data_IF_853025462758
#
_entry.id   IF_853025462758
#
_cell.length_a   1.000
_cell.length_b   1.000
_cell.length_c   1.000
_cell.angle_alpha   90.00
_cell.angle_beta   90.00
_cell.angle_gamma   90.00
#
_symmetry.space_group_name_H-M   'P 1'
#
loop_
_entity.id
_entity.type
_entity.pdbx_description
1 polymer ?
#
# COMPACT_ATOMS: atom_id res chain seq x y z
N UNK A 1 0.14 17.67 -11.67
CA UNK A 1 1.64 17.02 -11.11
C UNK A 1 0.87 15.30 -11.45
N UNK A 2 2.13 14.58 -11.48
CA UNK A 2 1.80 13.11 -12.09
C UNK A 2 1.63 12.71 -10.63
N UNK A 3 0.77 12.07 -10.52
CA UNK A 3 -0.10 11.47 -9.09
C UNK A 3 0.76 9.37 -8.97
N UNK A 4 1.44 9.16 -10.38
CA UNK A 4 1.97 7.57 -10.70
C UNK A 4 2.71 7.23 -9.91
N UNK A 5 3.39 8.62 -8.96
CA UNK A 5 4.34 7.78 -8.11
C UNK A 5 3.76 8.20 -6.72
N UNK A 6 2.84 8.74 -6.21
CA UNK A 6 2.27 8.60 -4.80
C UNK A 6 1.89 7.30 -4.19
N UNK A 7 1.03 6.20 -4.95
CA UNK A 7 0.50 5.38 -4.56
C UNK A 7 1.88 3.67 -4.44
N UNK A 8 2.47 3.93 -4.82
CA UNK A 8 3.46 3.22 -4.66
C UNK A 8 4.75 3.47 -3.62
N UNK A 9 4.62 4.48 -2.75
CA UNK A 9 4.68 4.62 -1.31
C UNK A 9 3.85 3.97 -0.37
N UNK A 10 2.49 3.72 -0.64
CA UNK A 10 1.46 3.23 0.41
C UNK A 10 1.68 2.01 -0.15
N UNK A 11 2.16 1.43 -1.41
CA UNK A 11 2.72 -0.44 -1.19
C UNK A 11 3.80 -0.66 -0.51
N UNK A 12 4.78 0.00 -0.96
CA UNK A 12 5.91 -0.19 -0.06
C UNK A 12 5.60 -0.01 1.28
N UNK A 13 4.74 0.82 2.13
CA UNK A 13 4.72 0.51 3.32
C UNK A 13 4.08 -1.32 3.42
N UNK A 14 3.33 -1.36 2.76
CA UNK A 14 2.69 -2.73 2.45
C UNK A 14 3.95 -3.77 2.69
N UNK A 15 4.32 -3.85 1.77
CA UNK A 15 5.96 -4.42 1.37
C UNK A 15 6.70 -4.64 2.65
N UNK A 16 6.65 -3.39 3.46
CA UNK A 16 7.76 -3.50 4.42
C UNK A 16 6.81 -4.17 5.41
N UNK A 17 5.79 -3.89 5.69
CA UNK A 17 5.24 -4.85 6.97
C UNK A 17 5.30 -6.27 6.55
N UNK A 18 4.96 -6.71 5.24
CA UNK A 18 4.53 -8.31 4.80
C UNK A 18 6.62 -8.70 5.33
N UNK A 19 7.67 -8.07 4.92
CA UNK A 19 8.99 -8.18 5.04
C UNK A 19 9.47 -8.06 6.70
N UNK A 20 9.02 -7.63 7.37
CA UNK A 20 8.92 -7.56 8.97
C UNK A 20 8.23 -8.27 9.55
N UNK A 21 7.07 -9.24 8.86
CA UNK A 21 6.18 -10.65 9.34
C UNK A 21 6.59 -11.71 8.68
N UNK A 22 8.05 -11.55 7.93
CA UNK A 22 8.77 -12.83 7.20
C UNK A 22 7.72 -13.75 6.46
N UNK A 23 6.65 -13.13 5.87
CA UNK A 23 5.93 -13.97 5.47
C UNK A 23 6.30 -14.67 3.86
N UNK A 24 7.72 -14.65 3.34
CA UNK A 24 8.15 -15.14 1.89
C UNK A 24 7.97 -14.37 1.12
N UNK A 25 8.77 -14.21 0.08
CA UNK A 25 8.46 -13.57 -1.37
C UNK A 25 7.43 -14.02 -2.01
N UNK A 26 6.91 -15.06 -2.03
CA UNK A 26 5.70 -15.43 -2.13
C UNK A 26 4.13 -14.55 -2.46
N UNK A 27 3.96 -14.05 -0.90
CA UNK A 27 3.23 -13.48 -0.38
C UNK A 27 3.73 -11.83 -0.96
N UNK A 28 4.92 -11.37 -1.08
CA UNK A 28 5.35 -10.11 -1.64
C UNK A 28 5.17 -9.98 -3.28
N UNK A 29 5.04 -10.89 -3.58
CA UNK A 29 4.60 -11.15 -5.50
C UNK A 29 3.56 -11.10 -5.42
N UNK A 30 2.55 -11.88 -4.81
CA UNK A 30 1.28 -11.29 -4.94
C UNK A 30 0.76 -10.24 -4.20
N UNK A 31 1.40 -9.91 -3.56
CA UNK A 31 1.12 -8.05 -2.80
C UNK A 31 1.31 -7.18 -3.77
N UNK A 32 2.55 -7.26 -4.49
CA UNK A 32 3.03 -6.48 -5.73
C UNK A 32 1.61 -6.09 -7.02
N UNK A 33 1.54 -7.19 -7.21
CA UNK A 33 0.21 -7.79 -8.26
C UNK A 33 -0.49 -6.84 -7.91
N UNK A 34 -1.59 -7.77 -7.09
CA UNK A 34 -2.35 -6.95 -6.20
C UNK A 34 -2.55 -5.41 -6.61
N UNK A 35 -1.38 -4.83 -6.01
CA UNK A 35 -0.88 -4.09 -5.77
C UNK A 35 -1.06 -2.85 -7.26
N UNK A 36 -0.70 -3.51 -8.11
CA UNK A 36 -0.55 -3.30 -9.37
C UNK A 36 -2.41 -2.82 -10.35
N UNK A 37 -3.02 -3.72 -9.83
CA UNK A 37 -4.32 -3.98 -10.18
C UNK A 37 -5.27 -2.33 -9.56
N UNK A 38 -5.07 -2.39 -8.03
CA UNK A 38 -5.36 -0.98 -7.39
C UNK A 38 -4.80 0.50 -7.62
N UNK A 39 -3.52 0.30 -8.07
CA UNK A 39 -2.97 1.77 -9.24
C UNK A 39 -4.27 1.44 -10.22
N UNK A 40 -4.19 0.58 -11.01
CA UNK A 40 -5.09 0.77 -12.48
C UNK A 40 -6.57 1.22 -12.02
N UNK A 41 -6.83 0.76 -10.90
CA UNK A 41 -8.35 0.88 -10.88
C UNK A 41 -8.52 2.49 -10.53
N UNK A 42 -7.79 3.08 -9.45
CA UNK A 42 -7.63 4.00 -9.15
C UNK A 42 -7.57 4.81 -10.26
N UNK A 43 -6.17 4.89 -11.02
CA UNK A 43 -5.98 5.63 -12.24
C UNK A 43 -6.98 6.04 -13.47
N UNK A 44 -7.84 4.66 -13.64
CA UNK A 44 -9.40 4.83 -14.79
C UNK A 44 -10.11 5.35 -13.64
N UNK A 45 -10.45 5.34 -12.44
CA UNK A 45 -11.26 5.84 -11.96
C UNK A 45 -11.51 7.41 -11.97
N UNK A 46 -9.90 7.89 -11.78
CA UNK A 46 -9.45 9.45 -12.38
C UNK A 46 -9.33 9.91 -13.64
N UNK A 47 -9.83 8.84 -14.79
CA UNK A 47 -9.37 9.57 -16.01
C UNK A 47 -8.36 9.08 -16.72
N UNK A 48 -7.41 8.16 -16.23
CA UNK A 48 -6.49 8.27 -16.88
C UNK A 48 -6.57 6.99 -17.48
N UNK A 49 -5.82 7.23 -18.52
CA UNK A 49 -5.99 6.62 -19.93
C UNK A 49 -5.29 5.02 -19.61
N UNK A 50 -5.46 4.04 -19.31
CA UNK A 50 -4.26 2.53 -19.15
C UNK A 50 -3.50 2.52 -19.57
N UNK A 51 -3.00 2.78 -21.41
CA UNK A 51 -1.58 2.89 -21.79
C UNK A 51 -0.71 3.62 -20.99
N UNK A 52 -1.54 4.70 -20.11
CA UNK A 52 -0.43 5.31 -19.05
C UNK A 52 -0.23 4.95 -17.54
N UNK A 53 -1.41 4.31 -17.43
CA UNK A 53 -0.80 3.27 -15.88
C UNK A 53 0.00 1.72 -16.28
N UNK A 54 0.00 1.38 -17.35
CA UNK A 54 0.26 0.21 -18.13
C UNK A 54 1.79 0.50 -18.68
N UNK A 55 2.30 2.09 -18.33
CA UNK A 55 3.97 1.87 -18.95
C UNK A 55 4.72 1.60 -18.21
N UNK A 56 5.53 1.15 -18.62
CA UNK A 56 6.80 0.23 -17.98
C UNK A 56 7.57 0.82 -16.66
N UNK A 57 7.13 2.39 -16.43
CA UNK A 57 7.81 2.73 -15.50
C UNK A 57 7.23 3.03 -14.46
N UNK A 58 5.54 2.89 -14.13
CA UNK A 58 4.92 3.01 -13.35
C UNK A 58 4.78 1.54 -12.67
N UNK A 59 5.27 0.36 -12.83
CA UNK A 59 5.27 -1.03 -12.41
C UNK A 59 6.65 -1.07 -12.15
N UNK A 60 7.58 -0.76 -13.05
CA UNK A 60 9.27 -0.74 -12.54
C UNK A 60 9.48 0.13 -11.45
N UNK A 61 8.91 0.97 -11.08
CA UNK A 61 8.91 1.89 -10.27
C UNK A 61 8.00 1.14 -8.34
N UNK A 62 7.30 0.46 -8.80
CA UNK A 62 6.72 -0.24 -7.59
C UNK A 62 7.38 -1.03 -7.68
N UNK A 63 7.67 -1.93 -8.27
CA UNK A 63 9.02 -3.20 -8.12
C UNK A 63 10.15 -2.63 -7.27
N UNK A 64 10.45 -2.00 -8.09
CA UNK A 64 11.71 -1.11 -7.42
C UNK A 64 11.73 -0.72 -6.24
N UNK A 65 10.64 -0.62 -5.68
CA UNK A 65 10.30 0.78 -4.30
C UNK A 65 9.92 -0.20 -3.09
N UNK A 66 9.28 -1.10 -3.39
CA UNK A 66 8.47 -2.64 -3.15
C UNK A 66 9.50 -3.68 -2.31
N UNK A 67 10.99 -3.45 -3.07
CA UNK A 67 12.08 -4.18 -3.18
C UNK A 67 13.04 -3.50 -2.57
N UNK A 68 13.11 -2.61 -2.48
CA UNK A 68 14.33 -1.26 -1.88
C UNK A 68 14.59 -1.05 -0.37
N UNK A 69 15.55 -1.52 0.34
CA UNK A 69 15.40 -1.16 2.21
C UNK A 69 15.67 0.41 2.25
N UNK A 70 16.18 0.76 1.16
CA UNK A 70 16.34 2.01 0.71
C UNK A 70 15.54 2.94 1.37
N UNK A 71 14.09 2.53 0.50
CA UNK A 71 12.60 3.11 0.77
C UNK A 71 12.25 3.46 2.02
N UNK A 72 12.30 4.69 2.57
CA UNK A 72 11.66 5.02 4.14
C UNK A 72 10.62 4.74 3.89
N UNK A 73 9.89 3.97 3.24
CA UNK A 73 8.25 3.67 3.41
C UNK A 73 8.52 1.92 3.66
N UNK A 74 9.10 1.52 2.89
CA UNK A 74 9.70 -0.27 3.06
C UNK A 74 10.01 -0.24 4.52
N UNK A 75 11.32 0.73 5.13
CA UNK A 75 11.92 0.47 6.70
C UNK A 75 10.70 0.94 7.42
N UNK A 76 9.68 1.76 7.24
CA UNK A 76 8.97 2.31 7.66
C UNK A 76 7.60 1.24 8.09
N UNK A 77 7.68 0.61 7.08
CA UNK A 77 6.42 -0.81 7.00
C UNK A 77 7.28 -1.95 7.90
N UNK A 78 8.25 -2.13 7.85
CA UNK A 78 9.21 -3.44 8.34
C UNK A 78 9.16 -2.56 9.98
N UNK A 79 9.19 -1.56 10.64
CA UNK A 79 9.40 -1.25 12.01
C UNK A 79 8.65 -1.32 12.45
N UNK A 80 7.36 -0.59 11.99
CA UNK A 80 5.80 -0.74 12.64
C UNK A 80 5.05 -2.46 12.77
N UNK A 81 5.53 -3.21 11.32
CA UNK A 81 5.46 -5.08 11.83
C UNK A 81 6.04 -5.74 12.92
N UNK A 82 7.14 -5.45 13.45
CA UNK A 82 8.26 -5.89 14.55
C UNK A 82 7.30 -4.92 15.97
N UNK A 83 6.39 -4.00 16.18
CA UNK A 83 5.98 -3.68 17.27
C UNK A 83 4.78 -4.68 17.39
N UNK A 84 4.77 -4.64 18.95
CA UNK A 84 3.38 -5.56 19.63
C UNK A 84 2.36 -4.69 19.58
N UNK A 85 2.88 -3.35 19.25
CA UNK A 85 1.53 -2.05 19.62
C UNK A 85 2.20 -0.45 19.24
N UNK A 86 2.23 -0.48 17.75
CA UNK A 86 2.61 0.78 17.58
C UNK A 86 1.93 2.27 18.11
N UNK A 87 2.44 2.46 18.96
CA UNK A 87 2.19 4.00 19.29
C UNK A 87 2.53 4.63 18.29
N UNK A 88 1.59 5.84 17.27
CA UNK A 88 1.69 6.22 15.95
C UNK A 88 1.75 7.92 16.52
N UNK A 89 1.24 8.41 17.88
CA UNK A 89 2.09 9.25 18.22
C UNK A 89 3.24 9.52 18.39
N UNK A 90 4.18 8.63 19.11
CA UNK A 90 5.24 8.65 19.66
C UNK A 90 6.13 8.23 17.82
N UNK A 91 5.63 7.65 16.92
CA UNK A 91 6.15 7.68 15.75
C UNK A 91 6.06 9.31 14.85
N UNK A 92 4.73 9.46 15.16
CA UNK A 92 4.55 10.66 14.23
C UNK A 92 5.93 11.62 15.24
N UNK A 93 6.29 11.79 15.96
CA UNK A 93 7.21 12.74 17.20
C UNK A 93 8.47 12.37 16.54
N UNK A 94 9.21 11.24 16.22
CA UNK A 94 9.95 10.47 15.40
C UNK A 94 11.23 11.05 14.72
N UNK A 95 9.73 11.71 13.52
CA UNK A 95 10.50 12.19 12.19
C UNK A 95 10.07 10.91 11.44
N UNK A 96 9.83 9.90 11.72
CA UNK A 96 10.18 8.31 11.22
C UNK A 96 8.84 8.78 10.04
N UNK A 97 7.97 9.64 10.07
CA UNK A 97 6.82 9.85 9.33
C UNK A 97 7.69 9.59 7.70
N UNK A 98 6.84 8.86 6.82
CA UNK A 98 6.56 8.67 5.34
C UNK A 98 5.71 9.87 4.34
N UNK A 99 6.42 9.69 2.87
CA UNK A 99 5.45 10.33 2.29
C UNK A 99 4.14 9.73 1.80
N UNK A 100 3.99 7.88 2.36
CA UNK A 100 3.39 7.13 1.80
C UNK A 100 2.26 7.37 3.36
N UNK A 101 2.51 7.49 4.63
CA UNK A 101 1.82 7.39 5.42
C UNK A 101 0.86 8.63 4.94
N UNK A 102 1.34 9.86 4.76
CA UNK A 102 0.27 10.98 4.19
C UNK A 102 -0.54 10.90 3.07
N UNK A 103 0.12 10.27 2.04
CA UNK A 103 -0.52 9.21 0.79
C UNK A 103 -1.74 8.74 1.20
N UNK A 104 -1.82 7.90 1.96
CA UNK A 104 -2.67 6.29 2.43
C UNK A 104 -3.93 7.90 3.06
N UNK A 105 -3.86 8.33 3.95
CA UNK A 105 -4.97 9.41 4.37
C UNK A 105 -5.75 10.27 2.82
N UNK A 106 -5.09 10.51 1.97
CA UNK A 106 -4.96 11.55 1.02
C UNK A 106 -6.21 10.39 -0.08
N UNK A 107 -5.69 9.40 -0.20
CA UNK A 107 -6.15 8.47 -1.19
C UNK A 107 -7.49 8.08 -0.55
N UNK A 108 -7.59 7.64 0.97
CA UNK A 108 -8.65 6.83 1.13
C UNK A 108 -9.71 8.05 1.29
N UNK A 109 -9.77 9.23 1.21
CA UNK A 109 -10.81 10.71 1.03
C UNK A 109 -11.18 9.99 -0.61
N UNK A 110 -10.30 10.11 -1.72
CA UNK A 110 -10.72 9.78 -3.06
C UNK A 110 -11.66 8.63 -3.50
N UNK A 111 -11.05 8.14 -2.33
CA UNK A 111 -11.63 6.38 -2.44
C UNK A 111 -12.67 6.32 -2.22
N UNK A 112 -13.29 6.82 -1.21
CA UNK A 112 -14.75 7.16 -0.28
C UNK A 112 -15.56 8.38 -0.95
N UNK A 113 -15.02 8.86 -1.44
CA UNK A 113 -16.08 9.72 -2.27
C UNK A 113 -16.40 9.02 -3.52
N UNK A 114 -15.82 8.33 -4.34
CA UNK A 114 -15.64 7.79 -5.79
C UNK A 114 -16.12 6.33 -5.97
N UNK A 115 -16.00 5.65 -4.74
CA UNK A 115 -16.71 4.37 -4.45
C UNK A 115 -15.55 3.26 -5.05
N UNK A 116 -14.15 3.44 -5.27
CA UNK A 116 -13.38 2.77 -5.86
C UNK A 116 -12.48 1.72 -4.69
N UNK A 117 -12.37 0.40 -5.45
CA UNK A 117 -12.34 -0.76 -4.24
C UNK A 117 -10.70 -0.93 -4.63
N UNK A 118 -10.19 -0.72 -3.32
CA UNK A 118 -9.08 -0.66 -3.02
C UNK A 118 -8.33 -1.64 -1.66
N UNK A 119 -8.56 -2.66 -1.65
CA UNK A 119 -8.42 -3.59 -0.48
C UNK A 119 -7.53 -3.20 0.38
N UNK A 120 -5.85 -3.69 -0.19
CA UNK A 120 -4.75 -3.31 0.00
C UNK A 120 -4.44 -1.59 0.94
N UNK A 121 -4.84 -1.13 0.27
CA UNK A 121 -4.54 0.74 0.50
C UNK A 121 -5.76 0.87 2.04
N UNK A 122 -7.04 0.32 1.93
CA UNK A 122 -7.91 0.36 2.59
C UNK A 122 -7.45 -0.43 4.18
N UNK A 123 -6.51 -1.52 3.74
CA UNK A 123 -5.74 -2.42 4.91
C UNK A 123 -4.45 -1.17 5.47
N UNK A 124 -3.69 -0.58 4.71
CA UNK A 124 -3.02 0.21 5.09
C UNK A 124 -3.51 1.01 5.83
N UNK A 125 -4.29 1.77 5.47
CA UNK A 125 -5.21 2.91 6.00
C UNK A 125 -5.81 2.43 7.32
N UNK A 126 -6.33 1.32 7.68
CA UNK A 126 -6.87 0.88 8.98
C UNK A 126 -6.00 0.37 10.04
N UNK A 127 -4.23 -0.33 9.21
CA UNK A 127 -3.42 -0.43 10.12
C UNK A 127 -2.94 1.39 10.62
N UNK A 128 -2.55 1.82 9.82
CA UNK A 128 -1.95 3.45 10.25
C UNK A 128 -2.88 4.61 11.07
N UNK A 129 -4.16 4.14 10.75
CA UNK A 129 -5.37 5.48 11.34
C UNK A 129 -6.24 4.61 11.96
N UNK A 130 -6.20 3.33 12.18
CA UNK A 130 -7.88 2.92 13.01
C UNK A 130 -7.36 1.97 14.10
N UNK A 131 -5.77 2.24 13.89
CA UNK A 131 -4.77 0.82 14.52
C UNK A 131 -5.60 -0.05 14.70
N UNK A 132 -5.86 -1.15 13.51
CA UNK A 132 -6.31 -2.54 13.18
C UNK A 132 -4.82 -2.86 13.28
N UNK A 133 -4.87 -4.23 14.12
CA UNK A 133 -3.97 -5.36 14.17
C UNK A 133 -3.04 -5.68 12.37
N UNK A 134 -2.15 -5.58 11.68
CA UNK A 134 -1.69 -5.66 11.19
C UNK A 134 -2.31 -7.90 10.28
N UNK A 135 -1.77 -8.38 11.44
CA UNK A 135 -2.19 -9.69 11.23
C UNK A 135 -4.14 -9.94 10.69
N UNK A 136 -4.76 -9.11 11.73
CA UNK A 136 -6.03 -8.98 11.04
C UNK A 136 -6.32 -8.37 9.83
N UNK A 137 -6.27 -7.39 9.42
CA UNK A 137 -5.69 -6.90 7.96
C UNK A 137 -5.42 -7.93 7.10
N UNK A 138 -4.78 -8.72 7.44
CA UNK A 138 -4.00 -9.46 6.27
C UNK A 138 -4.91 -10.36 5.90
N UNK A 139 -5.58 -11.20 7.40
CA UNK A 139 -5.85 -12.47 7.27
C UNK A 139 -7.71 -12.08 6.45
N UNK A 140 -8.33 -10.79 7.10
CA UNK A 140 -9.18 -10.04 5.94
C UNK A 140 -8.84 -10.18 4.43
N UNK A 141 -7.59 -9.78 4.13
CA UNK A 141 -7.19 -9.44 2.52
C UNK A 141 -7.58 -10.71 2.15
N UNK A 142 -6.95 -12.33 3.02
CA UNK A 142 -7.08 -13.78 2.54
C UNK A 142 -8.35 -14.11 2.38
N UNK A 143 -9.55 -13.64 3.33
CA UNK A 143 -10.76 -14.29 3.53
C UNK A 143 -11.73 -13.70 2.49
N UNK A 144 -10.96 -12.44 1.53
CA UNK A 144 -11.71 -12.35 0.57
C UNK A 144 -12.46 -12.87 -0.49
N UNK A 145 -13.28 -12.52 -0.97
CA UNK A 145 -14.21 -14.15 -2.22
C UNK A 145 -13.06 -13.65 -3.35
N UNK A 146 -12.56 -14.42 -4.17
CA UNK A 146 -12.37 -14.73 -5.12
C UNK A 146 -12.86 -13.76 -6.23
N UNK A 147 -12.46 -12.55 -6.65
CA UNK A 147 -13.09 -11.24 -7.71
C UNK A 147 -11.90 -11.62 -9.00
N UNK A 148 -12.65 -11.60 -9.93
CA UNK A 148 -11.63 -11.48 -10.96
C UNK A 148 -10.97 -10.10 -10.75
N UNK A 149 -9.72 -10.07 -11.32
CA UNK A 149 -8.74 -8.78 -11.47
C UNK A 149 -9.10 -7.57 -12.21
N UNK A 150 -9.68 -7.94 -13.24
CA UNK A 150 -10.05 -7.13 -14.34
C UNK A 150 -11.63 -6.65 -14.28
N UNK A 151 -11.44 -6.73 -13.81
CA UNK A 151 -13.46 -6.38 -13.82
C UNK A 151 -13.61 -4.61 -13.57
#
# INVERSE_FOLDING_TARGET
>A
MSNRGALKNVYAIAAGMTQGLNLGENAKSALITRSFVEISRFGEALGAKQQTIFGLSGLGDLILTCNSLKSRNTSFGQMISSMSKPDFEDILKSQEITEGYYTVKAVKQITDEKKIDMPIMQSVYNILYNSHSIKDEIKNLLERPITDEFK
#
